data_IF_859774900324
#
_entry.id   IF_859774900324
#
_cell.length_a   1.000
_cell.length_b   1.000
_cell.length_c   1.000
_cell.angle_alpha   90.00
_cell.angle_beta   90.00
_cell.angle_gamma   90.00
#
_symmetry.space_group_name_H-M   'P 1'
#
loop_
_entity.id
_entity.type
_entity.pdbx_description
1 polymer ?
#
# COMPACT_ATOMS: atom_id res chain seq x y z
N UNK A 1 -46.44 14.69 8.43
CA UNK A 1 -45.53 15.36 7.90
C UNK A 1 -44.25 14.38 7.67
N UNK A 2 -44.43 12.67 6.67
CA UNK A 2 -45.41 11.92 6.55
C UNK A 2 -44.75 10.81 6.08
N UNK A 3 -44.57 9.41 6.60
CA UNK A 3 -45.30 8.41 6.07
C UNK A 3 -44.42 8.01 5.22
N UNK A 4 -44.13 8.37 4.29
CA UNK A 4 -43.31 7.95 2.97
C UNK A 4 -42.21 8.31 2.50
N UNK A 5 -41.78 7.02 3.72
CA UNK A 5 -40.27 6.59 3.35
C UNK A 5 -40.39 4.99 3.11
N UNK A 6 -41.31 4.51 3.69
CA UNK A 6 -41.91 2.85 3.71
C UNK A 6 -42.10 2.31 2.99
N UNK A 7 -42.24 2.76 1.55
CA UNK A 7 -42.80 2.32 0.51
C UNK A 7 -42.27 1.76 -0.81
N UNK A 8 -40.96 2.62 -0.97
CA UNK A 8 -40.39 2.14 -1.86
C UNK A 8 -39.36 0.94 -2.49
N UNK A 9 -39.09 0.30 -0.86
CA UNK A 9 -38.08 -0.97 -0.66
C UNK A 9 -38.94 -2.38 -0.33
N UNK A 10 -40.27 -2.72 -1.24
CA UNK A 10 -40.85 -4.00 -1.10
C UNK A 10 -41.07 -4.43 -2.65
N UNK A 11 -40.51 -3.31 -3.56
CA UNK A 11 -40.80 -3.76 -5.19
C UNK A 11 -39.80 -4.27 -6.11
N UNK A 12 -38.80 -4.91 -5.18
CA UNK A 12 -37.10 -4.96 -6.28
C UNK A 12 -37.00 -6.47 -6.64
N UNK A 13 -37.49 -7.28 -5.37
CA UNK A 13 -37.51 -8.84 -5.42
C UNK A 13 -38.34 -9.31 -6.34
N UNK A 14 -38.52 -9.58 -7.92
CA UNK A 14 -38.36 -10.27 -8.42
C UNK A 14 -39.10 -9.59 -9.88
N UNK A 15 -37.88 -9.94 -10.69
CA UNK A 15 -37.80 -9.88 -12.13
C UNK A 15 -36.43 -10.25 -12.85
N UNK A 16 -36.63 -11.25 -13.53
CA UNK A 16 -34.47 -11.55 -14.56
C UNK A 16 -35.14 -10.56 -15.88
N UNK A 17 -34.03 -9.78 -15.63
CA UNK A 17 -33.51 -8.87 -16.57
C UNK A 17 -33.20 -9.49 -17.69
N UNK A 18 -33.28 -9.22 -18.96
CA UNK A 18 -32.90 -9.71 -20.27
C UNK A 18 -31.56 -8.95 -20.54
N UNK A 19 -30.26 -10.51 -20.66
CA UNK A 19 -29.36 -9.99 -21.56
C UNK A 19 -29.30 -9.58 -22.88
N UNK A 20 -28.97 -7.92 -22.52
CA UNK A 20 -28.89 -7.06 -23.56
C UNK A 20 -27.45 -6.64 -23.98
N UNK A 21 -27.20 -7.05 -25.35
CA UNK A 21 -26.12 -7.20 -26.24
C UNK A 21 -24.80 -6.16 -26.27
N UNK A 22 -23.62 -6.77 -25.75
CA UNK A 22 -22.87 -5.73 -25.59
C UNK A 22 -22.40 -6.16 -27.33
N UNK A 23 -22.63 -4.73 -28.31
CA UNK A 23 -22.28 -5.18 -29.24
C UNK A 23 -20.99 -4.66 -29.41
N UNK A 24 -20.02 -5.67 -30.04
CA UNK A 24 -18.34 -5.05 -30.00
C UNK A 24 -18.55 -4.55 -31.51
N UNK A 25 -17.60 -3.43 -31.36
CA UNK A 25 -17.28 -2.31 -32.49
C UNK A 25 -16.59 -3.50 -33.84
N UNK A 26 -17.24 -3.44 -35.07
CA UNK A 26 -16.36 -4.36 -36.14
C UNK A 26 -15.33 -3.95 -36.65
N UNK A 27 -14.41 -4.88 -36.98
CA UNK A 27 -13.22 -5.05 -37.38
C UNK A 27 -12.95 -4.62 -38.71
N UNK A 28 -12.04 -3.38 -38.90
CA UNK A 28 -11.27 -3.11 -40.14
C UNK A 28 -10.83 -3.91 -40.90
N UNK A 29 -11.00 -4.79 -41.85
CA UNK A 29 -10.24 -5.19 -42.81
C UNK A 29 -10.10 -4.52 -43.68
N UNK A 30 -8.45 -3.89 -43.64
CA UNK A 30 -7.75 -3.26 -44.47
C UNK A 30 -7.34 -4.38 -45.93
N UNK A 31 -7.87 -4.40 -47.23
CA UNK A 31 -7.18 -5.62 -48.26
C UNK A 31 -5.90 -4.85 -48.72
N UNK A 32 -4.92 -5.05 -48.98
CA UNK A 32 -3.79 -4.91 -49.48
C UNK A 32 -3.61 -5.89 -50.78
N UNK A 33 -3.31 -5.26 -51.98
CA UNK A 33 -3.19 -5.83 -53.32
C UNK A 33 -1.67 -6.66 -53.23
N UNK A 34 -1.87 -8.55 -53.79
CA UNK A 34 -0.59 -9.18 -53.69
C UNK A 34 0.03 -8.68 -55.13
N UNK A 35 1.20 -7.55 -55.46
CA UNK A 35 1.89 -8.42 -56.32
C UNK A 35 3.26 -7.32 -55.90
N UNK A 36 4.57 -7.28 -56.61
CA UNK A 36 5.43 -7.71 -57.33
C UNK A 36 6.64 -8.40 -56.50
N UNK A 37 7.47 -9.00 -57.07
CA UNK A 37 8.04 -9.53 -56.44
C UNK A 37 9.91 -9.32 -56.79
N UNK A 38 10.40 -9.39 -56.13
CA UNK A 38 12.01 -9.12 -56.70
C UNK A 38 12.98 -8.31 -56.92
N UNK A 39 13.83 -7.86 -55.47
CA UNK A 39 15.21 -8.06 -55.34
C UNK A 39 16.46 -8.20 -54.49
N UNK A 40 17.48 -8.84 -54.15
CA UNK A 40 18.45 -8.87 -53.48
C UNK A 40 18.49 -9.13 -51.79
N UNK A 41 18.94 -10.11 -51.51
CA UNK A 41 19.30 -10.97 -50.26
C UNK A 41 20.81 -10.52 -50.18
N UNK A 42 20.83 -9.12 -49.18
CA UNK A 42 22.14 -8.67 -48.70
C UNK A 42 22.13 -9.64 -47.42
N UNK A 43 23.34 -10.85 -47.23
CA UNK A 43 23.13 -11.17 -45.69
C UNK A 43 23.01 -10.21 -44.66
N UNK A 44 22.64 -10.03 -43.08
CA UNK A 44 22.69 -8.86 -42.38
C UNK A 44 23.75 -9.50 -41.90
N UNK A 45 24.30 -7.81 -41.49
CA UNK A 45 25.88 -7.85 -40.69
C UNK A 45 24.95 -7.70 -39.25
N UNK A 46 26.44 -9.32 -38.41
CA UNK A 46 25.93 -9.29 -37.08
C UNK A 46 26.40 -7.18 -36.29
N UNK A 47 25.10 -7.67 -35.72
CA UNK A 47 24.47 -6.49 -34.89
C UNK A 47 25.65 -6.14 -33.60
N UNK A 48 26.33 -6.43 -33.35
CA UNK A 48 27.31 -6.35 -31.89
C UNK A 48 26.93 -4.91 -31.25
N UNK A 49 25.62 -4.48 -30.77
CA UNK A 49 25.63 -3.67 -29.75
C UNK A 49 26.41 -4.33 -28.63
N UNK A 50 27.62 -3.40 -28.94
CA UNK A 50 28.01 -3.33 -27.24
C UNK A 50 27.68 -2.45 -26.80
N UNK A 51 27.26 -3.20 -25.77
CA UNK A 51 26.22 -2.64 -24.20
C UNK A 51 27.25 -1.45 -23.90
N UNK A 52 27.38 -0.50 -24.21
CA UNK A 52 27.75 0.39 -22.86
C UNK A 52 27.30 0.55 -22.29
N UNK A 53 27.76 0.27 -20.93
CA UNK A 53 27.62 0.00 -19.42
C UNK A 53 27.24 1.65 -19.73
N UNK A 54 26.81 2.35 -19.12
CA UNK A 54 26.68 3.60 -18.97
C UNK A 54 26.88 3.64 -16.97
N UNK A 55 27.76 3.81 -16.54
CA UNK A 55 27.67 3.75 -15.32
C UNK A 55 26.63 4.19 -14.58
N UNK A 56 25.96 3.27 -14.09
CA UNK A 56 24.58 3.54 -13.46
C UNK A 56 24.94 4.33 -12.13
N UNK A 57 24.85 5.49 -12.02
CA UNK A 57 25.36 6.58 -10.91
C UNK A 57 24.07 6.08 -9.83
N UNK A 58 24.14 5.00 -8.67
CA UNK A 58 23.51 4.57 -7.99
C UNK A 58 23.38 5.41 -7.31
N UNK A 59 22.25 6.19 -6.70
CA UNK A 59 22.24 6.95 -5.70
C UNK A 59 22.14 6.57 -4.21
N UNK A 60 23.25 6.83 -4.06
CA UNK A 60 23.71 7.08 -2.54
C UNK A 60 23.45 7.95 -1.36
N UNK A 61 22.65 7.34 -0.56
CA UNK A 61 22.85 8.26 0.78
C UNK A 61 23.41 7.52 2.33
N UNK A 62 24.15 8.07 2.94
CA UNK A 62 24.32 7.77 4.22
C UNK A 62 24.05 7.94 5.48
N UNK A 63 23.06 7.11 6.29
CA UNK A 63 22.64 7.56 7.67
C UNK A 63 23.62 6.72 8.78
N UNK A 64 23.47 7.57 9.88
CA UNK A 64 23.94 7.00 11.14
C UNK A 64 22.79 7.09 12.22
N UNK A 65 23.07 5.89 12.45
CA UNK A 65 22.00 5.22 13.41
C UNK A 65 22.69 5.18 14.80
N UNK A 66 22.21 5.81 16.02
CA UNK A 66 22.32 6.10 17.54
C UNK A 66 22.76 4.56 18.30
N UNK A 67 21.95 3.59 17.49
CA UNK A 67 22.37 1.75 17.96
C UNK A 67 23.63 1.57 17.63
N UNK A 68 24.13 2.02 16.19
CA UNK A 68 25.46 1.55 15.43
C UNK A 68 26.64 2.64 15.21
N UNK A 69 26.98 3.31 16.43
CA UNK A 69 27.94 4.65 16.41
C UNK A 69 29.28 3.67 15.74
N UNK A 70 29.82 4.53 14.37
CA UNK A 70 30.63 4.77 14.27
C UNK A 70 30.72 3.63 12.66
N UNK A 71 29.60 2.62 12.77
CA UNK A 71 28.52 2.19 11.59
C UNK A 71 28.18 2.50 11.07
N UNK A 72 28.12 3.49 9.59
CA UNK A 72 27.26 4.31 8.89
C UNK A 72 26.70 2.96 7.57
N UNK A 73 25.35 3.40 7.85
CA UNK A 73 24.53 2.40 6.94
C UNK A 73 24.29 2.90 5.89
N UNK A 74 24.25 2.32 4.66
CA UNK A 74 24.11 2.84 3.26
C UNK A 74 22.64 2.37 2.78
N UNK A 75 22.39 3.58 2.09
CA UNK A 75 20.53 3.56 1.88
C UNK A 75 21.21 3.80 0.37
N UNK A 76 20.59 3.19 -0.77
CA UNK A 76 20.72 3.12 -2.26
C UNK A 76 19.41 3.10 -3.56
N UNK A 77 19.13 3.59 -4.04
CA UNK A 77 18.18 3.46 -4.97
C UNK A 77 19.09 2.45 -6.38
N UNK A 78 17.50 1.85 -6.22
CA UNK A 78 17.10 0.49 -7.45
C UNK A 78 17.36 1.36 -8.37
N UNK A 79 17.82 0.96 -9.92
CA UNK A 79 17.64 1.34 -11.14
C UNK A 79 16.11 2.07 -11.37
N UNK A 80 16.22 3.31 -11.82
CA UNK A 80 15.03 3.68 -12.17
C UNK A 80 14.08 4.55 -11.78
N UNK A 81 14.71 4.78 -10.54
CA UNK A 81 14.19 5.54 -9.17
C UNK A 81 14.71 6.84 -9.65
N UNK A 82 14.04 7.88 -9.85
CA UNK A 82 14.57 9.64 -10.12
C UNK A 82 15.18 10.22 -8.69
N UNK A 83 16.10 10.76 -8.41
CA UNK A 83 16.85 11.70 -7.71
C UNK A 83 16.21 11.83 -6.89
N UNK A 84 14.81 13.29 -7.01
CA UNK A 84 13.34 13.35 -6.30
C UNK A 84 12.49 12.10 -5.58
N UNK A 85 12.88 11.11 -6.07
CA UNK A 85 11.91 9.64 -5.87
C UNK A 85 12.72 9.42 -4.57
N UNK A 86 13.99 9.32 -4.53
CA UNK A 86 15.19 8.64 -3.99
C UNK A 86 15.14 9.66 -2.29
N UNK A 87 14.85 10.83 -2.91
CA UNK A 87 15.08 11.54 -1.55
C UNK A 87 14.23 12.05 -0.84
N UNK A 88 12.61 12.12 -1.64
CA UNK A 88 11.62 11.46 -1.03
C UNK A 88 11.08 10.67 -0.32
N UNK A 89 11.64 9.51 -0.83
CA UNK A 89 11.51 8.33 0.43
C UNK A 89 12.24 8.58 1.36
N UNK A 90 13.90 8.86 1.63
CA UNK A 90 14.54 8.84 2.33
C UNK A 90 13.99 10.16 3.78
N UNK A 91 13.33 10.90 3.06
CA UNK A 91 12.79 12.34 3.99
C UNK A 91 11.07 11.82 4.32
N UNK A 92 10.78 10.76 3.47
CA UNK A 92 9.46 10.49 4.08
C UNK A 92 9.55 10.01 5.53
N UNK A 93 8.37 10.63 6.50
CA UNK A 93 7.70 9.34 7.34
C UNK A 93 7.56 8.06 7.46
N UNK A 94 7.23 7.71 6.16
CA UNK A 94 7.12 6.07 6.34
C UNK A 94 8.93 5.53 6.77
N UNK A 95 9.70 5.73 6.20
CA UNK A 95 11.24 5.72 5.87
C UNK A 95 11.60 5.92 7.52
N UNK A 96 11.75 7.18 7.60
CA UNK A 96 11.78 7.62 9.65
C UNK A 96 11.19 6.83 10.43
N UNK A 97 9.86 6.73 10.35
CA UNK A 97 9.51 5.94 11.27
C UNK A 97 9.84 4.52 11.16
N UNK A 98 9.84 3.66 10.06
CA UNK A 98 10.47 2.20 10.04
C UNK A 98 11.80 2.39 11.16
N UNK A 99 13.17 3.27 10.75
CA UNK A 99 14.21 3.57 11.39
C UNK A 99 13.85 3.79 13.14
N UNK A 100 13.46 4.83 13.31
CA UNK A 100 13.17 4.90 15.01
C UNK A 100 12.34 3.43 15.15
N UNK A 101 11.34 2.90 14.62
CA UNK A 101 10.94 1.36 15.22
C UNK A 101 12.22 0.32 14.98
N UNK A 102 13.10 0.42 15.08
CA UNK A 102 14.46 -0.71 14.22
C UNK A 102 14.93 -0.08 15.98
N UNK A 103 15.34 0.99 16.04
CA UNK A 103 16.03 1.61 17.32
C UNK A 103 14.94 1.68 18.75
N UNK A 104 13.99 1.89 18.90
CA UNK A 104 13.43 1.64 19.80
C UNK A 104 13.38 0.88 21.05
N UNK A 105 12.88 1.16 21.78
CA UNK A 105 13.76 -0.25 23.46
C UNK A 105 13.15 -1.35 23.37
N UNK A 106 12.11 -1.73 22.35
CA UNK A 106 11.59 -2.99 21.29
C UNK A 106 11.80 -3.74 20.24
N UNK A 107 12.82 -2.42 19.90
CA UNK A 107 13.10 -2.38 18.47
C UNK A 107 14.16 -3.68 17.94
N UNK A 108 14.49 -4.23 17.03
CA UNK A 108 15.13 -5.22 16.96
C UNK A 108 16.86 -4.80 16.99
N UNK A 109 17.01 -3.83 16.93
CA UNK A 109 18.64 -2.97 16.79
C UNK A 109 18.99 -2.40 18.23
N UNK A 110 17.69 -2.35 19.27
CA UNK A 110 18.07 -1.90 20.80
C UNK A 110 19.39 -3.02 21.39
N UNK A 111 19.12 -4.24 21.44
CA UNK A 111 19.88 -4.48 22.06
C UNK A 111 21.38 -4.93 21.40
N UNK A 112 21.64 -4.52 20.19
CA UNK A 112 22.90 -4.70 19.77
C UNK A 112 23.10 -5.89 19.10
N UNK A 113 22.08 -6.76 19.19
CA UNK A 113 22.10 -8.75 18.91
C UNK A 113 22.13 -8.60 17.28
N UNK A 114 21.58 -7.28 16.83
CA UNK A 114 21.16 -7.59 14.94
C UNK A 114 21.80 -6.28 15.06
N UNK A 115 22.31 -5.77 13.63
CA UNK A 115 22.84 -5.28 12.44
C UNK A 115 22.27 -4.63 11.09
N UNK A 116 21.86 -3.37 11.19
CA UNK A 116 21.53 -2.34 9.67
C UNK A 116 23.03 -2.43 9.31
N UNK A 117 23.05 -2.87 7.94
CA UNK A 117 23.90 -2.75 7.48
C UNK A 117 23.94 -1.84 5.49
N UNK A 118 22.56 -2.28 4.99
CA UNK A 118 22.31 -1.56 4.17
C UNK A 118 20.93 -1.26 3.59
N UNK A 119 20.42 -0.30 3.21
CA UNK A 119 18.66 -0.04 2.80
C UNK A 119 18.93 -0.18 1.27
N UNK A 120 17.99 -0.86 0.14
CA UNK A 120 17.69 -0.48 -1.10
C UNK A 120 16.25 -0.47 -1.09
N UNK A 121 16.27 0.64 -1.54
CA UNK A 121 14.76 1.31 -1.91
C UNK A 121 14.49 1.23 -3.39
N UNK A 122 13.34 0.54 -3.77
CA UNK A 122 13.24 -0.18 -4.82
C UNK A 122 11.70 0.25 -5.35
N UNK A 123 10.77 1.17 -4.95
CA UNK A 123 9.75 1.75 -5.69
C UNK A 123 9.16 2.62 -4.71
N UNK A 124 8.64 4.04 -5.42
CA UNK A 124 7.77 4.87 -4.37
C UNK A 124 6.82 5.07 -5.14
N UNK A 125 5.69 4.77 -4.95
CA UNK A 125 4.13 5.16 -5.23
C UNK A 125 3.77 6.15 -4.71
N UNK A 126 3.71 7.26 -5.54
CA UNK A 126 3.24 8.99 -5.34
C UNK A 126 1.76 9.04 -5.11
N UNK A 127 1.24 9.61 -3.63
CA UNK A 127 -0.55 9.88 -3.94
C UNK A 127 -0.66 11.63 -4.21
N UNK A 128 0.01 12.32 -4.84
CA UNK A 128 -0.20 13.32 -5.30
C UNK A 128 1.16 14.07 -5.06
N UNK A 129 1.09 14.53 -3.58
CA UNK A 129 2.23 15.29 -3.47
C UNK A 129 3.03 14.22 -2.60
N UNK A 130 2.46 13.55 -1.69
CA UNK A 130 2.88 12.50 -0.72
C UNK A 130 3.13 11.28 -1.15
N UNK A 131 4.11 10.60 -0.13
CA UNK A 131 4.13 9.49 -0.63
C UNK A 131 2.98 8.23 0.09
N UNK A 132 2.62 7.65 -0.96
CA UNK A 132 0.96 6.46 -0.38
C UNK A 132 2.08 5.33 -0.22
N UNK A 133 3.03 4.48 -0.72
CA UNK A 133 3.63 3.49 -0.61
C UNK A 133 5.30 3.48 -1.08
N UNK A 134 6.20 2.80 -0.04
CA UNK A 134 7.19 2.81 0.36
C UNK A 134 7.89 0.96 0.10
N UNK A 135 8.48 0.78 -1.10
CA UNK A 135 8.92 -0.61 -1.05
C UNK A 135 10.40 -0.67 -0.94
N UNK A 136 11.11 -1.22 -0.21
CA UNK A 136 12.55 -1.18 0.29
C UNK A 136 12.78 -2.40 0.68
N UNK A 137 14.32 -3.05 0.62
CA UNK A 137 14.85 -3.87 1.28
C UNK A 137 16.10 -3.77 2.48
N UNK A 138 15.48 -3.75 3.76
CA UNK A 138 16.63 -3.67 4.95
C UNK A 138 17.85 -4.88 4.52
N UNK A 139 19.36 -5.08 4.58
CA UNK A 139 20.14 -6.04 4.70
C UNK A 139 20.47 -5.88 6.40
N UNK A 140 19.59 -6.60 7.22
CA UNK A 140 19.62 -6.97 8.84
C UNK A 140 20.53 -8.46 8.99
N UNK A 141 21.77 -8.18 10.01
CA UNK A 141 22.43 -9.21 10.23
C UNK A 141 22.18 -9.58 11.64
N UNK A 142 21.80 -10.63 12.03
CA UNK A 142 21.96 -11.49 13.48
C UNK A 142 23.73 -11.66 13.39
N UNK A 143 24.32 -10.68 14.43
CA UNK A 143 25.78 -10.63 14.94
C UNK A 143 25.90 -12.54 15.59
N UNK A 144 25.18 -13.17 16.13
CA UNK A 144 25.37 -14.54 16.99
C UNK A 144 25.60 -15.14 15.50
N UNK A 145 24.52 -15.50 14.64
CA UNK A 145 24.58 -16.48 13.63
C UNK A 145 25.47 -15.89 12.12
N UNK A 146 25.76 -14.42 12.06
CA UNK A 146 26.15 -14.08 10.86
C UNK A 146 25.18 -14.23 9.64
N UNK A 147 23.59 -14.55 10.03
CA UNK A 147 22.85 -14.86 8.82
C UNK A 147 22.15 -13.47 8.98
N UNK A 148 21.63 -13.14 7.49
CA UNK A 148 20.76 -12.16 7.28
C UNK A 148 19.11 -12.63 7.61
N UNK A 149 18.26 -11.74 8.09
CA UNK A 149 17.17 -11.97 8.43
C UNK A 149 15.66 -11.69 7.21
N UNK A 150 15.02 -12.07 7.04
CA UNK A 150 14.33 -11.66 6.08
C UNK A 150 13.45 -9.67 6.28
N UNK A 151 13.93 -9.36 5.19
CA UNK A 151 14.37 -7.52 5.26
C UNK A 151 13.25 -6.84 3.84
N UNK A 152 12.21 -7.58 3.66
CA UNK A 152 11.43 -6.92 2.88
C UNK A 152 10.87 -6.29 3.37
N UNK A 153 10.66 -4.63 3.15
CA UNK A 153 9.57 -4.04 3.62
C UNK A 153 8.84 -2.87 2.69
N UNK A 154 7.59 -2.96 3.10
CA UNK A 154 6.48 -2.90 2.28
C UNK A 154 5.56 -1.99 3.25
N UNK A 155 6.08 0.07 3.28
CA UNK A 155 5.85 0.70 4.18
C UNK A 155 4.22 1.40 4.00
N UNK A 156 3.68 1.71 4.60
CA UNK A 156 2.45 2.12 3.95
C UNK A 156 2.24 3.40 5.30
N UNK A 157 1.54 4.30 5.46
CA UNK A 157 1.05 5.08 6.48
C UNK A 157 -0.05 4.44 7.53
N UNK A 158 -0.16 4.89 8.56
CA UNK A 158 -0.84 4.69 9.40
C UNK A 158 -2.63 4.31 9.13
N UNK A 159 -3.38 3.31 9.54
CA UNK A 159 -4.81 3.11 8.81
C UNK A 159 -5.60 2.53 10.10
N UNK A 160 -6.65 3.27 9.81
CA UNK A 160 -8.25 3.13 10.93
C UNK A 160 -8.77 2.43 10.05
N UNK A 161 -9.91 1.64 11.11
CA UNK A 161 -10.94 0.44 10.46
C UNK A 161 -12.03 0.95 11.65
N UNK A 162 -13.58 0.93 10.87
CA UNK A 162 -14.34 1.72 12.31
C UNK A 162 -15.46 0.82 12.11
N UNK A 163 -15.61 -0.40 13.28
CA UNK A 163 -16.71 -0.96 13.18
C UNK A 163 -18.42 0.19 13.94
N UNK A 164 -18.95 -0.15 12.35
CA UNK A 164 -20.60 0.40 13.08
C UNK A 164 -21.27 -0.87 13.19
N UNK A 165 -22.16 -0.46 14.29
CA UNK A 165 -23.32 -1.28 15.31
C UNK A 165 -24.66 -0.63 15.02
N UNK A 166 -25.73 -0.80 14.23
CA UNK A 166 -26.43 -0.47 13.83
C UNK A 166 -28.05 -1.25 14.53
N UNK A 167 -28.97 -0.68 15.88
CA UNK A 167 -29.60 -1.44 16.31
C UNK A 167 -30.73 -1.02 15.34
N UNK A 168 -32.18 -2.24 15.48
CA UNK A 168 -32.90 -1.66 14.40
C UNK A 168 -34.23 -2.87 15.00
N UNK A 169 -35.56 -2.67 15.36
CA UNK A 169 -36.33 -3.51 15.24
C UNK A 169 -35.51 -5.01 16.63
N UNK A 170 -34.94 -4.91 17.56
CA UNK A 170 -34.41 -5.20 18.41
C UNK A 170 -33.07 -6.40 17.44
N UNK A 171 -32.81 -6.29 16.52
CA UNK A 171 -31.33 -6.77 16.20
C UNK A 171 -30.27 -5.85 15.77
N UNK A 172 -29.31 -5.98 16.24
CA UNK A 172 -28.20 -5.42 16.17
C UNK A 172 -27.26 -6.09 14.03
N UNK A 173 -27.26 -5.09 13.75
CA UNK A 173 -26.27 -5.02 12.50
C UNK A 173 -25.07 -4.32 12.49
N UNK A 174 -24.54 -5.58 11.73
CA UNK A 174 -22.70 -4.54 11.40
C UNK A 174 -22.74 -3.86 9.85
N UNK A 175 -22.45 -2.69 9.60
CA UNK A 175 -22.28 -1.94 8.41
C UNK A 175 -21.02 -2.68 7.88
N UNK A 176 -21.02 -2.88 6.39
CA UNK A 176 -19.77 -3.44 5.88
C UNK A 176 -20.08 -2.65 4.57
N UNK A 177 -18.36 -2.42 3.73
CA UNK A 177 -18.30 -2.19 2.33
C UNK A 177 -17.93 -3.35 1.87
N UNK A 178 -18.44 -3.00 0.07
CA UNK A 178 -18.10 -4.20 -0.85
C UNK A 178 -17.38 -3.32 -1.36
N UNK A 179 -15.70 -4.09 -1.24
CA UNK A 179 -14.62 -3.47 -1.89
C UNK A 179 -14.14 -4.33 -2.66
N UNK A 180 -13.41 -3.97 -3.57
CA UNK A 180 -12.66 -4.57 -4.71
C UNK A 180 -11.35 -4.52 -4.01
N UNK A 181 -10.88 -6.25 -4.00
CA UNK A 181 -9.14 -6.16 -3.40
C UNK A 181 -8.41 -6.53 -4.51
N UNK A 182 -7.91 -5.45 -5.69
CA UNK A 182 -7.30 -6.41 -6.82
C UNK A 182 -6.23 -7.12 -6.48
N UNK A 183 -5.13 -7.14 -5.13
CA UNK A 183 -4.24 -8.33 -4.82
C UNK A 183 -4.86 -9.94 -4.55
N UNK A 184 -6.08 -9.33 -4.08
CA UNK A 184 -7.01 -10.74 -3.84
C UNK A 184 -7.62 -11.14 -5.50
N UNK A 185 -7.79 -10.69 -6.20
CA UNK A 185 -8.56 -10.65 -7.43
C UNK A 185 -9.96 -11.03 -6.61
N UNK A 186 -10.41 -10.16 -5.56
CA UNK A 186 -12.04 -10.58 -5.27
C UNK A 186 -12.63 -8.81 -4.83
N UNK A 187 -13.94 -9.43 -5.17
CA UNK A 187 -14.56 -8.44 -4.11
C UNK A 187 -14.93 -8.76 -2.65
N UNK A 188 -14.81 -8.05 -2.01
CA UNK A 188 -14.69 -8.38 -0.29
C UNK A 188 -15.61 -7.29 0.67
N UNK A 189 -16.39 -7.85 1.64
CA UNK A 189 -17.43 -7.18 2.25
C UNK A 189 -15.93 -7.19 4.00
N UNK A 190 -15.69 -5.92 4.23
CA UNK A 190 -15.14 -5.45 5.05
C UNK A 190 -15.49 -4.15 5.54
N UNK A 191 -14.97 -3.46 6.89
CA UNK A 191 -15.18 -2.77 7.68
C UNK A 191 -15.01 -1.39 6.71
N UNK A 192 -15.66 -0.42 6.71
CA UNK A 192 -14.58 1.16 6.68
C UNK A 192 -13.84 1.04 7.35
N UNK A 193 -12.73 1.58 6.34
CA UNK A 193 -11.53 1.86 6.34
C UNK A 193 -10.61 2.75 5.85
N UNK A 194 -9.95 3.67 6.51
CA UNK A 194 -9.01 4.82 5.80
C UNK A 194 -7.79 4.69 6.08
N UNK A 195 -6.78 5.34 4.92
CA UNK A 195 -5.15 5.78 5.76
C UNK A 195 -5.76 7.26 6.42
N UNK A 196 -4.34 7.50 7.45
CA UNK A 196 -3.88 8.53 8.21
C UNK A 196 -3.63 9.36 7.70
N UNK A 197 -3.63 10.95 7.66
CA UNK A 197 -3.04 11.71 6.89
C UNK A 197 -1.81 12.02 8.13
N UNK A 198 -0.58 11.93 7.91
CA UNK A 198 0.19 12.23 9.09
C UNK A 198 0.52 13.25 10.16
N UNK A 199 -0.60 14.39 9.96
CA UNK A 199 -0.39 15.52 9.94
C UNK A 199 -1.03 16.32 11.12
N UNK A 200 -2.13 15.40 12.35
CA UNK A 200 -2.67 16.03 13.31
C UNK A 200 -2.58 15.06 14.16
N UNK A 201 -2.32 13.92 14.29
CA UNK A 201 -2.50 13.01 15.58
C UNK A 201 -4.11 12.26 16.12
N UNK A 202 -5.10 13.47 14.95
CA UNK A 202 -6.70 13.14 15.57
C UNK A 202 -6.61 12.41 14.61
N UNK A 203 -6.41 10.78 15.25
CA UNK A 203 -7.10 9.17 14.14
C UNK A 203 -8.50 9.17 14.73
N UNK A 204 -9.60 9.72 15.43
CA UNK A 204 -11.09 9.63 15.47
C UNK A 204 -11.76 10.70 14.86
N UNK A 205 -11.14 12.40 14.55
CA UNK A 205 -11.53 13.23 14.02
C UNK A 205 -11.37 12.66 11.59
N UNK A 206 -10.35 11.81 11.66
CA UNK A 206 -9.81 11.42 10.81
C UNK A 206 -10.39 9.66 10.41
N UNK A 207 -11.01 9.09 11.27
CA UNK A 207 -11.87 7.83 10.85
C UNK A 207 -13.05 8.06 10.85
N UNK A 208 -13.87 9.22 11.10
CA UNK A 208 -14.87 10.09 11.26
C UNK A 208 -15.10 10.11 9.57
N UNK A 209 -14.17 10.72 9.44
CA UNK A 209 -14.49 11.49 7.76
C UNK A 209 -14.19 10.58 6.72
N UNK A 210 -13.71 9.43 6.84
CA UNK A 210 -13.27 8.50 6.30
C UNK A 210 -14.58 7.36 5.61
N UNK A 211 -15.56 7.45 6.90
CA UNK A 211 -16.24 6.69 7.13
C UNK A 211 -17.52 7.28 6.20
N UNK A 212 -17.67 8.85 6.62
CA UNK A 212 -18.86 9.34 5.92
C UNK A 212 -18.32 9.93 4.09
N UNK A 213 -17.21 10.05 3.87
CA UNK A 213 -16.98 10.05 2.84
C UNK A 213 -17.38 8.75 1.92
N UNK A 214 -17.51 7.03 2.74
CA UNK A 214 -17.08 5.72 2.00
C UNK A 214 -18.74 5.33 2.33
N UNK A 215 -19.11 5.96 3.33
CA UNK A 215 -20.77 5.25 3.56
C UNK A 215 -21.54 6.47 3.79
N UNK A 216 -21.79 7.75 3.97
CA UNK A 216 -22.27 8.82 3.77
C UNK A 216 -23.18 8.86 5.09
N UNK A 217 -22.79 8.11 6.27
CA UNK A 217 -23.25 8.25 7.63
C UNK A 217 -22.17 9.21 8.40
N UNK A 218 -23.05 10.37 8.87
CA UNK A 218 -22.32 11.52 10.17
C UNK A 218 -21.92 10.57 11.01
N UNK A 219 -20.86 10.16 11.83
CA UNK A 219 -20.86 9.97 13.35
C UNK A 219 -20.34 11.12 14.22
N UNK A 220 -21.04 10.74 14.95
CA UNK A 220 -20.77 11.83 16.04
C UNK A 220 -18.96 11.33 16.85
N UNK A 221 -18.49 12.59 17.43
CA UNK A 221 -16.75 12.17 17.76
C UNK A 221 -17.56 11.49 19.66
N UNK A 222 -18.09 11.78 19.86
CA UNK A 222 -18.67 11.11 21.56
C UNK A 222 -19.55 10.29 21.49
N UNK A 223 -19.75 9.30 20.33
CA UNK A 223 -20.78 8.00 20.20
C UNK A 223 -19.48 6.81 19.64
N UNK A 224 -18.01 7.88 19.72
CA UNK A 224 -16.88 6.38 19.19
C UNK A 224 -16.08 5.94 20.06
N UNK A 225 -15.91 5.10 20.14
CA UNK A 225 -15.22 4.13 20.98
C UNK A 225 -14.42 3.60 20.66
N UNK A 226 -12.56 3.79 21.41
CA UNK A 226 -11.43 3.62 20.18
C UNK A 226 -11.42 1.74 21.36
N UNK A 227 -11.44 1.16 20.36
CA UNK A 227 -10.79 -0.20 20.82
C UNK A 227 -10.05 -0.79 20.91
N UNK A 228 -8.72 -0.04 20.71
CA UNK A 228 -7.43 -0.11 20.86
C UNK A 228 -7.43 -0.11 22.41
N UNK A 229 -7.76 0.74 22.80
CA UNK A 229 -8.10 0.73 24.57
C UNK A 229 -8.40 0.00 25.06
N UNK A 230 -8.93 -1.48 24.87
CA UNK A 230 -9.13 -2.55 25.60
C UNK A 230 -8.50 -3.57 24.70
N UNK A 231 -7.02 -2.92 24.65
CA UNK A 231 -5.97 -4.07 24.26
C UNK A 231 -5.25 -4.25 25.65
N UNK A 232 -4.78 -5.28 25.48
CA UNK A 232 -3.83 -5.76 27.16
C UNK A 232 -2.28 -4.32 26.69
N UNK A 233 -2.08 -3.50 27.77
CA UNK A 233 -1.20 -2.75 27.87
C UNK A 233 0.04 -2.84 27.40
N UNK A 234 0.44 -4.40 27.54
CA UNK A 234 1.80 -4.70 26.96
C UNK A 234 2.09 -4.96 25.26
N UNK A 235 0.63 -4.74 24.82
CA UNK A 235 0.57 -4.22 23.15
C UNK A 235 0.83 -3.17 23.01
N UNK A 236 1.13 -2.10 23.65
CA UNK A 236 1.32 -0.77 23.51
C UNK A 236 -0.29 -0.05 23.03
N UNK A 237 -0.79 -0.93 22.49
CA UNK A 237 -2.45 -0.39 22.41
C UNK A 237 -2.19 -0.30 21.13
N UNK A 238 -1.47 -0.94 20.37
CA UNK A 238 -1.31 -1.54 18.73
C UNK A 238 -2.15 -2.77 18.06
N UNK A 239 -2.39 -2.83 17.08
CA UNK A 239 -2.27 -4.32 16.33
C UNK A 239 -1.50 -4.03 15.20
N UNK A 240 -0.34 -5.10 15.32
CA UNK A 240 -0.13 -5.59 13.84
C UNK A 240 -0.54 -6.20 13.18
N UNK A 241 -0.88 -6.22 11.67
CA UNK A 241 -1.20 -7.37 10.76
C UNK A 241 -0.34 -7.79 11.01
N UNK A 242 -0.53 -9.86 10.97
CA UNK A 242 0.45 -10.25 10.11
C UNK A 242 0.89 -10.23 8.91
N UNK A 243 2.02 -9.47 8.49
CA UNK A 243 2.50 -10.02 6.91
C UNK A 243 2.42 -10.87 5.81
N UNK A 244 1.02 -11.94 6.71
CA UNK A 244 0.51 -13.27 5.77
C UNK A 244 -0.90 -12.69 5.00
N UNK A 245 -0.44 -12.70 3.65
CA UNK A 245 -2.01 -13.18 3.10
C UNK A 245 -2.50 -14.64 3.20
N UNK A 246 -3.48 -14.93 3.94
CA UNK A 246 -4.37 -15.93 3.66
C UNK A 246 -5.32 -16.75 2.77
N UNK A 247 -4.79 -17.37 1.96
CA UNK A 247 -5.00 -17.79 0.83
C UNK A 247 -6.63 -18.53 0.91
#
# INVERSE_FOLDING_TARGET
>A
MWTEIGKSMTHLLRSPMPLSAFALPKRLVVSFPLAQLLHRHTPPKPFCSRMSATPSTSLTHTISLPTQLGQPVQVLAASGLSDSEFRAAIESSLFRQWLKNLECENGILANGYMTLTQVLIQGVDMFGKRIGFLKFKADIIDKGTGKKVPGIVFARGPAVTVLILLESEGTTYAVLTEQVRVPTGRVVLELPAGMLDDDKGDFVGTAVREVEEEIGIRLKLEDMVDLTAFLDPSTGFKVFPSPVWRL
#
